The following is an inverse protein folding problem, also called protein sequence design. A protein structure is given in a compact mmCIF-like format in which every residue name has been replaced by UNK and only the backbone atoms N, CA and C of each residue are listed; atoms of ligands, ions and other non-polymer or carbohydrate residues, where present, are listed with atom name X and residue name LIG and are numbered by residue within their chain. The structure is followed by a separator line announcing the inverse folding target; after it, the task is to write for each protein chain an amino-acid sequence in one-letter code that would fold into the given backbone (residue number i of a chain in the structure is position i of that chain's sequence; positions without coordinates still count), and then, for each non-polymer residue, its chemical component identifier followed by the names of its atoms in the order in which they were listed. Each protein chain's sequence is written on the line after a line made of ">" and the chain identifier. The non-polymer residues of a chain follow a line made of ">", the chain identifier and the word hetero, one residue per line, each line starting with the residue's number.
data_IF_157467048978
#
_entry.id   IF_157467048978
#
_cell.length_a   1.000
_cell.length_b   1.000
_cell.length_c   1.000
_cell.angle_alpha   90.00
_cell.angle_beta   90.00
_cell.angle_gamma   90.00
#
_symmetry.space_group_name_H-M   'P 1'
#
loop_
_entity.id
_entity.type
_entity.pdbx_description
1 polymer ?
#
# COMPACT_ATOMS: atom_id res chain seq x y z
N UNK A 1 -3.39 -55.11 -54.88
CA UNK A 1 -3.92 -53.72 -55.75
C UNK A 1 -5.07 -53.81 -54.51
N UNK A 2 -5.90 -52.47 -54.95
CA UNK A 2 -5.12 -51.86 -54.32
C UNK A 2 -6.52 -50.69 -53.41
N UNK A 3 -6.04 -49.83 -52.78
CA UNK A 3 -6.97 -48.57 -52.68
C UNK A 3 -8.24 -48.68 -51.74
N UNK A 4 -8.15 -48.00 -50.46
CA UNK A 4 -8.76 -47.14 -49.86
C UNK A 4 -9.58 -46.44 -49.95
N UNK A 5 -10.42 -46.71 -48.84
CA UNK A 5 -11.17 -44.94 -48.18
C UNK A 5 -11.29 -45.47 -46.98
N UNK A 6 -10.41 -44.60 -46.18
CA UNK A 6 -10.79 -43.20 -45.56
C UNK A 6 -12.13 -42.85 -44.67
N UNK A 7 -11.85 -43.26 -43.14
CA UNK A 7 -12.40 -43.29 -42.03
C UNK A 7 -11.36 -42.18 -41.43
N UNK A 8 -11.51 -41.47 -41.49
CA UNK A 8 -11.42 -39.53 -40.77
C UNK A 8 -10.81 -40.54 -38.96
N UNK A 9 -9.75 -40.17 -38.83
CA UNK A 9 -9.31 -40.55 -37.36
C UNK A 9 -9.24 -39.43 -37.04
N UNK A 10 -10.15 -38.71 -35.94
CA UNK A 10 -10.39 -37.84 -35.25
C UNK A 10 -9.06 -36.32 -35.43
N UNK A 11 -9.87 -35.35 -35.56
CA UNK A 11 -9.05 -34.36 -35.14
C UNK A 11 -9.13 -33.96 -33.45
N UNK A 12 -8.47 -33.44 -33.17
CA UNK A 12 -8.09 -32.25 -32.28
C UNK A 12 -6.94 -32.30 -31.65
N UNK A 13 -5.86 -32.15 -32.21
CA UNK A 13 -4.81 -31.18 -31.81
C UNK A 13 -5.05 -29.99 -30.92
N UNK A 14 -5.23 -30.53 -29.27
CA UNK A 14 -5.61 -29.22 -28.55
C UNK A 14 -4.20 -28.46 -28.75
N UNK A 15 -4.20 -27.18 -29.66
CA UNK A 15 -3.42 -25.92 -29.57
C UNK A 15 -3.45 -25.56 -27.94
N UNK A 16 -2.76 -25.98 -26.90
CA UNK A 16 -2.98 -25.49 -25.71
C UNK A 16 -2.06 -24.22 -26.01
N UNK A 17 -2.92 -23.04 -26.41
CA UNK A 17 -2.82 -21.59 -26.29
C UNK A 17 -1.91 -21.67 -24.50
N UNK A 18 -1.08 -21.01 -24.43
CA UNK A 18 -0.56 -21.03 -23.02
C UNK A 18 -0.25 -19.85 -22.89
N UNK A 19 -1.60 -19.05 -22.10
CA UNK A 19 -2.14 -17.72 -21.75
C UNK A 19 -0.95 -17.52 -20.73
N UNK A 20 0.23 -16.79 -21.48
CA UNK A 20 1.14 -16.02 -20.63
C UNK A 20 0.46 -15.07 -19.79
N UNK A 21 0.69 -15.03 -18.43
CA UNK A 21 -0.14 -14.13 -17.74
C UNK A 21 0.31 -12.69 -17.70
N UNK A 22 -0.31 -11.92 -17.54
CA UNK A 22 -0.22 -10.44 -17.73
C UNK A 22 0.88 -10.47 -17.06
N UNK A 23 1.91 -9.54 -17.59
CA UNK A 23 2.88 -9.05 -16.98
C UNK A 23 2.51 -7.40 -15.89
N UNK A 24 2.50 -7.77 -14.93
CA UNK A 24 2.34 -7.10 -13.67
C UNK A 24 3.75 -5.59 -14.18
N UNK A 25 3.47 -4.42 -14.04
CA UNK A 25 4.17 -3.38 -14.06
C UNK A 25 5.35 -4.13 -12.46
N UNK A 26 6.31 -3.82 -12.94
CA UNK A 26 8.12 -3.74 -11.92
C UNK A 26 7.59 -2.51 -11.05
N UNK A 27 7.10 -3.19 -9.67
CA UNK A 27 6.57 -1.98 -8.40
C UNK A 27 7.84 -1.35 -7.87
N UNK A 28 9.20 -1.57 -8.51
CA UNK A 28 10.09 -0.90 -7.73
C UNK A 28 10.70 -1.30 -6.14
N UNK A 29 10.82 -2.35 -5.96
CA UNK A 29 11.70 -3.37 -4.91
C UNK A 29 11.75 -4.03 -4.84
N UNK A 30 13.09 -4.84 -3.61
CA UNK A 30 12.85 -6.13 -3.78
C UNK A 30 12.39 -7.01 -3.05
N UNK A 31 11.42 -7.41 -4.01
CA UNK A 31 10.12 -8.58 -3.53
C UNK A 31 10.83 -9.71 -2.66
N UNK A 32 12.33 -10.52 -2.74
CA UNK A 32 12.54 -11.69 -1.95
C UNK A 32 12.86 -11.55 -0.73
N UNK A 33 12.50 -10.08 -0.02
CA UNK A 33 12.40 -9.52 1.36
C UNK A 33 11.06 -10.56 2.30
N UNK A 34 10.37 -10.68 1.26
CA UNK A 34 9.50 -10.97 1.84
C UNK A 34 8.97 -11.94 0.92
N UNK A 35 8.86 -12.25 0.02
CA UNK A 35 8.60 -13.58 -0.91
C UNK A 35 9.43 -14.73 -1.09
N UNK A 36 9.01 -16.05 -1.50
CA UNK A 36 10.38 -16.86 -1.99
C UNK A 36 10.94 -16.47 -3.32
N UNK A 37 10.50 -15.66 -3.87
CA UNK A 37 11.18 -15.11 -5.50
C UNK A 37 11.52 -13.61 -5.24
N UNK A 38 11.98 -13.10 -6.35
CA UNK A 38 11.77 -11.17 -6.39
C UNK A 38 10.91 -11.19 -7.49
N UNK A 39 9.58 -11.84 -7.98
CA UNK A 39 8.86 -11.78 -9.01
C UNK A 39 7.69 -12.64 -8.46
N UNK A 40 7.37 -13.03 -7.59
CA UNK A 40 6.33 -13.70 -6.72
C UNK A 40 4.81 -13.85 -8.05
N UNK A 41 4.66 -15.09 -8.46
CA UNK A 41 3.70 -15.18 -9.23
C UNK A 41 2.64 -15.69 -8.11
N UNK A 42 1.19 -16.34 -8.69
CA UNK A 42 0.09 -17.67 -7.92
C UNK A 42 0.10 -17.68 -6.53
N UNK A 43 1.45 -18.61 -6.81
CA UNK A 43 1.91 -19.55 -5.96
C UNK A 43 2.49 -18.85 -4.87
N UNK A 44 2.91 -18.03 -4.81
CA UNK A 44 3.77 -17.05 -4.36
C UNK A 44 2.95 -15.51 -3.57
N UNK A 45 1.96 -15.56 -3.64
CA UNK A 45 1.13 -14.24 -3.26
C UNK A 45 1.33 -14.00 -2.09
N UNK A 46 1.22 -15.18 -0.98
CA UNK A 46 1.54 -15.39 0.60
C UNK A 46 2.95 -14.91 0.77
N UNK A 47 3.57 -13.64 1.79
CA UNK A 47 4.58 -13.26 2.03
C UNK A 47 4.99 -14.77 2.72
N UNK A 48 6.25 -15.40 2.55
CA UNK A 48 7.06 -16.50 3.42
C UNK A 48 7.64 -16.22 4.65
N UNK A 49 7.75 -14.77 4.56
CA UNK A 49 8.26 -14.21 5.94
C UNK A 49 6.67 -12.95 6.36
N UNK A 50 6.46 -12.76 7.69
CA UNK A 50 5.89 -11.81 7.96
C UNK A 50 6.68 -10.87 7.81
N UNK A 51 5.53 -9.84 6.66
CA UNK A 51 5.97 -8.38 6.81
C UNK A 51 6.23 -7.52 7.73
N UNK A 52 7.65 -7.56 7.60
CA UNK A 52 8.61 -6.76 8.66
C UNK A 52 8.12 -5.17 8.40
N UNK A 53 6.60 -4.78 8.68
CA UNK A 53 6.17 -3.90 8.99
C UNK A 53 6.68 -2.90 10.14
N UNK A 54 7.58 -1.69 9.97
CA UNK A 54 8.16 -1.27 11.10
C UNK A 54 7.19 -1.35 12.25
N UNK A 55 7.86 -1.22 13.37
CA UNK A 55 6.72 -1.61 14.55
C UNK A 55 6.70 0.27 14.90
N UNK A 56 5.61 0.55 14.36
CA UNK A 56 4.81 1.69 14.87
C UNK A 56 5.88 2.63 15.88
N UNK A 57 6.39 2.11 16.63
CA UNK A 57 7.10 2.55 17.77
C UNK A 57 8.30 3.61 17.61
N UNK A 58 8.54 4.31 16.44
CA UNK A 58 8.81 5.77 16.27
C UNK A 58 8.51 6.38 18.26
N UNK A 59 9.06 6.21 18.80
CA UNK A 59 8.73 7.00 20.13
C UNK A 59 9.13 8.34 19.71
N UNK A 60 8.02 8.99 19.41
CA UNK A 60 7.75 10.66 19.70
C UNK A 60 7.69 10.50 21.11
N UNK A 61 9.07 11.74 21.02
CA UNK A 61 9.24 12.03 22.25
C UNK A 61 8.43 12.75 23.02
N UNK A 62 7.92 12.67 24.50
CA UNK A 62 6.63 13.63 25.12
C UNK A 62 6.96 14.74 25.53
N UNK A 63 8.18 14.90 24.34
CA UNK A 63 8.86 16.29 24.62
C UNK A 63 8.72 17.28 23.38
N UNK A 64 7.63 18.06 23.16
CA UNK A 64 6.84 18.91 22.47
C UNK A 64 5.67 19.79 22.74
N UNK A 65 4.59 18.78 22.87
CA UNK A 65 3.22 19.75 22.63
C UNK A 65 2.19 18.84 23.36
N UNK A 66 1.67 19.62 24.45
CA UNK A 66 -0.01 19.66 24.43
C UNK A 66 -0.47 19.48 23.12
N UNK A 67 -1.31 18.30 22.57
CA UNK A 67 -1.88 18.41 21.66
C UNK A 67 -2.97 19.76 21.34
N UNK A 68 -2.83 20.31 20.41
CA UNK A 68 -4.01 21.43 20.22
C UNK A 68 -5.22 21.15 20.50
N UNK A 69 -5.71 22.12 21.08
CA UNK A 69 -7.56 21.44 21.47
C UNK A 69 -8.55 21.16 20.06
N UNK A 70 -7.92 22.36 19.07
CA UNK A 70 -8.41 22.43 17.57
C UNK A 70 -7.57 22.81 16.57
N UNK A 71 -7.35 21.82 15.33
CA UNK A 71 -6.73 21.70 14.38
C UNK A 71 -7.82 22.19 13.33
N UNK A 72 -7.40 23.30 12.01
CA UNK A 72 -8.11 23.33 11.10
C UNK A 72 -7.34 22.55 10.04
N UNK A 73 -8.56 21.38 9.17
CA UNK A 73 -7.48 20.38 8.15
C UNK A 73 -8.44 21.21 6.80
N UNK A 74 -7.68 21.87 6.47
CA UNK A 74 -7.94 22.92 5.17
C UNK A 74 -7.56 22.17 3.62
N UNK A 75 -7.00 21.06 3.59
CA UNK A 75 -6.69 21.04 2.26
C UNK A 75 -7.26 20.36 1.27
N UNK A 76 -8.44 20.01 0.87
CA UNK A 76 -9.40 20.29 0.22
C UNK A 76 -10.54 20.93 0.30
N UNK A 77 -10.41 22.41 0.50
CA UNK A 77 -11.25 23.25 0.96
C UNK A 77 -11.44 24.07 -0.49
N UNK A 78 -11.04 23.78 -1.26
CA UNK A 78 -11.72 23.61 -3.29
C UNK A 78 -12.88 23.04 -3.75
N UNK A 79 -12.76 21.89 -2.71
CA UNK A 79 -14.37 20.76 -2.82
C UNK A 79 -14.85 20.67 -2.04
N UNK A 80 -14.89 20.97 -0.29
CA UNK A 80 -15.21 21.08 0.87
C UNK A 80 -14.74 22.22 1.85
N UNK A 81 -16.07 21.99 3.19
CA UNK A 81 -15.45 23.16 4.06
C UNK A 81 -14.37 22.76 4.71
N UNK A 82 -13.59 23.49 5.24
CA UNK A 82 -12.59 23.31 6.15
C UNK A 82 -13.02 22.35 7.26
N UNK A 83 -12.25 21.36 7.97
CA UNK A 83 -12.96 20.43 8.95
C UNK A 83 -11.92 21.20 10.30
N UNK A 84 -13.05 21.81 11.36
CA UNK A 84 -12.49 22.00 12.69
C UNK A 84 -12.06 20.60 13.33
N UNK A 85 -11.10 20.14 13.32
CA UNK A 85 -10.67 18.82 14.05
C UNK A 85 -10.34 18.71 15.73
N UNK A 86 -10.90 18.16 16.55
CA UNK A 86 -11.41 18.48 17.78
C UNK A 86 -9.70 17.68 18.53
N UNK A 87 -8.56 18.11 18.26
CA UNK A 87 -7.55 17.20 18.27
C UNK A 87 -6.91 16.74 19.74
N UNK A 88 -6.86 17.59 20.75
CA UNK A 88 -6.59 16.93 22.14
C UNK A 88 -7.75 16.33 22.60
N UNK A 89 -8.70 16.07 21.88
CA UNK A 89 -9.57 15.34 22.48
C UNK A 89 -9.29 13.58 21.98
N UNK A 90 -9.43 13.95 20.76
CA UNK A 90 -8.67 12.88 20.00
C UNK A 90 -7.25 12.15 20.55
N UNK A 91 -6.30 12.75 20.85
CA UNK A 91 -5.30 12.78 21.53
C UNK A 91 -5.13 12.00 22.93
N UNK A 92 -6.27 12.65 23.55
CA UNK A 92 -6.59 11.61 24.50
C UNK A 92 -7.27 10.57 24.99
N UNK A 93 -7.76 10.15 23.98
CA UNK A 93 -9.08 8.88 23.28
C UNK A 93 -7.42 7.78 23.40
N UNK A 94 -6.27 8.33 22.18
CA UNK A 94 -5.50 7.36 21.93
C UNK A 94 -4.35 7.22 22.93
N UNK A 95 -4.00 8.42 23.78
CA UNK A 95 -2.84 7.83 24.92
C UNK A 95 -2.57 6.80 25.38
N UNK A 96 -3.77 6.27 26.09
CA UNK A 96 -3.34 4.41 26.39
C UNK A 96 -3.25 3.54 25.08
N UNK A 97 -3.12 4.06 24.02
CA UNK A 97 -2.81 2.81 22.91
C UNK A 97 -1.31 3.19 21.96
N UNK A 98 -1.29 3.67 20.95
CA UNK A 98 0.50 4.13 20.66
C UNK A 98 0.64 5.93 20.23
N UNK A 99 -0.50 6.49 21.63
CA UNK A 99 -0.41 7.88 21.62
C UNK A 99 -0.06 8.79 20.11
N UNK A 100 0.69 9.38 20.32
CA UNK A 100 0.70 10.36 18.85
C UNK A 100 1.14 9.51 17.60
N UNK A 101 2.00 8.52 17.64
CA UNK A 101 1.90 7.63 16.65
C UNK A 101 1.18 6.44 16.16
N UNK A 102 -0.21 6.66 16.23
CA UNK A 102 -1.65 6.56 16.34
C UNK A 102 -2.04 7.43 14.60
N UNK A 103 -1.45 8.60 14.86
CA UNK A 103 -1.69 9.34 13.71
C UNK A 103 -0.77 10.07 12.69
N UNK A 104 0.16 10.48 13.93
CA UNK A 104 1.66 10.85 12.99
C UNK A 104 2.30 9.71 12.89
N UNK A 105 2.58 8.77 12.49
CA UNK A 105 2.63 7.24 11.63
C UNK A 105 3.85 7.46 10.90
N UNK A 106 5.39 6.72 10.63
CA UNK A 106 5.89 6.77 9.72
C UNK A 106 6.89 7.95 9.47
N UNK A 107 6.96 9.10 10.67
CA UNK A 107 7.40 10.27 10.42
C UNK A 107 9.33 9.90 11.14
N UNK A 108 9.77 10.45 10.87
CA UNK A 108 11.10 11.31 11.52
C UNK A 108 11.18 10.97 13.04
N UNK A 109 11.58 10.65 13.72
CA UNK A 109 11.72 9.93 14.87
C UNK A 109 11.96 11.25 15.65
N UNK A 110 11.07 11.54 16.73
CA UNK A 110 10.99 12.79 17.33
C UNK A 110 10.52 13.69 16.58
N UNK A 111 10.12 13.45 15.35
CA UNK A 111 8.96 14.82 14.71
C UNK A 111 7.87 14.51 14.25
N UNK A 112 7.21 15.35 14.72
CA UNK A 112 5.44 15.35 14.12
C UNK A 112 5.68 16.08 12.94
N UNK A 113 5.18 15.69 12.21
CA UNK A 113 5.11 16.22 10.50
C UNK A 113 3.69 15.94 9.67
N UNK A 114 3.38 17.11 9.40
CA UNK A 114 2.17 17.50 8.76
C UNK A 114 1.75 15.95 7.73
N UNK A 115 0.54 15.68 7.09
CA UNK A 115 0.23 14.50 6.58
C UNK A 115 1.12 15.22 4.60
N UNK A 116 0.66 16.33 4.72
CA UNK A 116 1.22 16.56 2.74
C UNK A 116 2.81 16.67 3.00
N UNK A 117 3.42 16.34 3.97
CA UNK A 117 4.55 16.26 3.62
C UNK A 117 5.13 15.14 3.22
N UNK A 118 4.11 13.81 3.26
CA UNK A 118 4.41 12.88 2.24
C UNK A 118 3.40 12.84 1.13
N UNK A 119 2.06 12.93 1.84
CA UNK A 119 0.58 13.02 1.22
C UNK A 119 0.48 14.45 0.31
N UNK A 120 1.13 14.02 -0.53
CA UNK A 120 1.18 15.99 -1.48
C UNK A 120 0.48 15.83 -2.89
N UNK A 121 -0.99 14.68 -2.61
CA UNK A 121 -1.56 14.12 -4.19
C UNK A 121 -1.44 13.87 -4.94
N UNK A 122 -0.40 13.23 -5.33
CA UNK A 122 0.31 12.67 -6.43
C UNK A 122 0.88 11.04 -6.17
N UNK A 123 0.03 10.27 -7.25
CA UNK A 123 0.03 9.00 -7.34
C UNK A 123 1.60 9.29 -7.86
N UNK A 124 2.65 8.53 -7.06
CA UNK A 124 3.97 8.51 -7.29
C UNK A 124 4.14 6.54 -7.37
N UNK A 125 4.23 6.05 -8.88
CA UNK A 125 5.26 4.92 -9.31
C UNK A 125 5.93 4.10 -9.17
N UNK A 126 7.12 5.13 -8.07
CA UNK A 126 8.13 4.89 -7.91
C UNK A 126 8.28 4.61 -6.17
N UNK A 127 7.03 5.47 -5.38
CA UNK A 127 6.94 4.81 -3.88
C UNK A 127 5.42 4.63 -3.41
N UNK A 128 5.75 3.14 -3.44
CA UNK A 128 4.47 2.61 -3.23
C UNK A 128 3.89 2.67 -1.26
N UNK A 129 4.91 2.92 -0.60
CA UNK A 129 4.57 3.28 0.65
C UNK A 129 4.04 4.21 1.05
N UNK A 130 3.68 4.90 -0.29
CA UNK A 130 2.43 5.73 0.06
C UNK A 130 1.11 5.75 -0.22
N UNK A 131 -0.02 5.95 0.36
CA UNK A 131 -1.22 5.64 -0.29
C UNK A 131 -1.74 6.43 -1.39
N UNK A 132 -2.25 5.69 -2.21
CA UNK A 132 -2.86 6.27 -3.53
C UNK A 132 -3.96 7.79 -3.48
N UNK A 133 -4.20 8.67 -3.44
CA UNK A 133 -4.90 9.63 -3.26
C UNK A 133 -6.54 9.03 -3.65
N UNK A 134 -7.53 9.11 -3.18
CA UNK A 134 -8.71 8.90 -3.74
C UNK A 134 -9.00 10.02 -5.08
N UNK A 135 -8.98 9.22 -6.13
CA UNK A 135 -9.67 10.26 -7.20
C UNK A 135 -10.84 10.31 -6.98
N UNK A 136 -10.97 12.14 -7.43
CA UNK A 136 -11.99 12.92 -7.10
C UNK A 136 -12.75 13.08 -8.07
#
# INVERSE_FOLDING_TARGET
>A
MPVVFLSVVLAALGAFAQDTPPQRPDMGGDCSVCHSSGNPGLEDLIPTRRCARPKSREKLDEAGAAAPDVVIIDQLSDIYVPVAFPHALHADMVAMADGCGTCHHHGEEGKIVSCRACHNGGVSTENLGQPEPVAL
#
